data_IF_412649324512
#
_entry.id   IF_412649324512
#
_cell.length_a   1.000
_cell.length_b   1.000
_cell.length_c   1.000
_cell.angle_alpha   90.00
_cell.angle_beta   90.00
_cell.angle_gamma   90.00
#
_symmetry.space_group_name_H-M   'P 1'
#
loop_
_entity.id
_entity.type
_entity.pdbx_description
1 polymer ?
#
# COMPACT_ATOMS: atom_id res chain seq x y z
N UNK A 1 -32.59 -6.06 -19.04
CA UNK A 1 -31.62 -6.77 -18.21
C UNK A 1 -30.12 -5.72 -18.48
N UNK A 2 -30.17 -4.94 -17.38
CA UNK A 2 -28.59 -4.42 -17.39
C UNK A 2 -27.68 -5.33 -16.65
N UNK A 3 -26.53 -5.45 -17.37
CA UNK A 3 -25.30 -6.35 -17.33
C UNK A 3 -24.82 -5.77 -15.97
N UNK A 4 -24.93 -6.02 -14.38
CA UNK A 4 -24.27 -6.03 -13.63
C UNK A 4 -22.33 -5.98 -13.60
N UNK A 5 -22.11 -5.30 -14.52
CA UNK A 5 -20.48 -5.11 -14.19
C UNK A 5 -19.94 -5.15 -13.17
N UNK A 6 -19.01 -6.16 -12.97
CA UNK A 6 -18.31 -6.36 -11.87
C UNK A 6 -17.83 -5.24 -11.45
N UNK A 7 -17.92 -4.66 -9.79
CA UNK A 7 -17.29 -3.76 -9.25
C UNK A 7 -15.66 -3.74 -9.84
N UNK A 8 -15.38 -2.37 -10.44
CA UNK A 8 -13.78 -2.82 -10.53
C UNK A 8 -13.35 -2.19 -9.05
N UNK A 9 -11.83 -1.95 -9.09
CA UNK A 9 -11.35 -1.61 -8.18
C UNK A 9 -9.64 -1.63 -8.67
N UNK A 10 -9.05 0.35 -9.03
CA UNK A 10 -7.25 0.79 -8.78
C UNK A 10 -6.91 0.62 -7.51
N UNK A 11 -5.94 -0.17 -7.54
CA UNK A 11 -4.57 -0.17 -6.47
C UNK A 11 -3.15 0.70 -6.80
N UNK A 12 -3.44 1.78 -6.44
CA UNK A 12 -2.00 2.54 -6.77
C UNK A 12 -1.18 2.80 -5.25
N UNK A 13 0.16 2.25 -5.65
CA UNK A 13 0.97 2.10 -4.43
C UNK A 13 2.17 3.05 -4.96
N UNK A 14 2.65 4.07 -4.08
CA UNK A 14 3.31 4.36 -4.51
C UNK A 14 4.66 4.12 -3.45
N UNK A 15 5.91 3.59 -3.97
CA UNK A 15 6.85 2.92 -2.78
C UNK A 15 7.55 4.16 -2.35
N UNK A 16 8.23 4.13 -0.97
CA UNK A 16 8.69 4.41 -0.24
C UNK A 16 7.93 6.66 0.23
N UNK A 17 6.67 6.44 0.07
CA UNK A 17 5.62 7.79 0.02
C UNK A 17 5.54 7.79 1.75
N UNK A 18 6.37 8.44 2.45
CA UNK A 18 6.12 8.22 4.40
C UNK A 18 4.90 9.48 4.07
N UNK A 19 3.97 9.69 4.81
CA UNK A 19 2.76 10.39 5.32
C UNK A 19 3.02 11.81 5.39
N UNK A 20 4.45 12.20 5.63
CA UNK A 20 5.10 13.84 6.28
C UNK A 20 5.66 14.43 4.56
N UNK A 21 5.87 13.46 4.07
CA UNK A 21 5.93 13.70 2.32
C UNK A 21 4.75 14.42 1.84
N UNK A 22 3.57 14.47 1.82
CA UNK A 22 2.46 14.73 1.30
C UNK A 22 2.07 15.83 2.12
N UNK A 23 2.36 17.43 1.39
CA UNK A 23 2.38 18.47 2.12
C UNK A 23 1.44 19.22 0.46
N UNK A 24 0.64 20.32 0.53
CA UNK A 24 0.57 21.26 -0.53
C UNK A 24 1.90 21.40 -1.34
N UNK A 25 2.65 21.81 -0.83
CA UNK A 25 4.03 21.94 -1.79
C UNK A 25 4.21 21.14 -2.26
N UNK A 26 4.75 19.75 -1.74
CA UNK A 26 5.54 18.51 -2.15
C UNK A 26 4.56 17.32 -2.81
N UNK A 27 3.38 17.62 -3.15
CA UNK A 27 2.26 16.59 -3.00
C UNK A 27 0.87 17.20 -3.37
N UNK A 28 0.77 18.40 -4.35
CA UNK A 28 -0.30 19.19 -3.93
C UNK A 28 -1.52 18.35 -4.58
N UNK A 29 -1.81 17.32 -5.27
CA UNK A 29 -2.31 16.56 -5.74
C UNK A 29 -3.09 15.20 -4.95
N UNK A 30 -2.30 14.77 -4.22
CA UNK A 30 -1.94 14.06 -3.13
C UNK A 30 -2.95 14.56 -1.84
N UNK A 31 -2.39 16.03 -1.32
CA UNK A 31 -3.08 17.15 -0.63
C UNK A 31 -4.41 16.34 -0.72
N UNK A 32 -4.72 17.16 -1.51
CA UNK A 32 -6.17 17.59 -2.03
C UNK A 32 -6.88 16.31 -2.24
N UNK A 33 -6.08 15.28 -2.11
CA UNK A 33 -7.20 13.67 -2.65
C UNK A 33 -7.34 13.32 -1.11
N UNK A 34 -6.28 13.31 0.09
CA UNK A 34 -6.70 13.08 0.95
C UNK A 34 -8.10 13.98 1.92
N UNK A 35 -8.26 15.01 1.19
CA UNK A 35 -9.21 16.18 1.77
C UNK A 35 -10.94 15.51 1.48
N UNK A 36 -10.57 15.08 0.45
CA UNK A 36 -11.76 14.19 -0.34
C UNK A 36 -12.43 12.74 -0.62
N UNK A 37 -11.11 12.34 0.31
CA UNK A 37 -11.25 10.71 0.56
C UNK A 37 -10.97 10.36 1.99
N UNK A 38 -11.01 9.02 2.15
CA UNK A 38 -10.83 8.44 3.36
C UNK A 38 -9.39 8.54 3.65
N UNK A 39 -8.80 9.15 4.50
CA UNK A 39 -7.54 9.24 5.01
C UNK A 39 -7.75 8.36 6.56
N UNK A 40 -6.46 7.13 6.25
CA UNK A 40 -6.05 6.15 7.36
C UNK A 40 -4.64 6.51 8.08
N UNK A 41 -4.81 7.80 9.40
CA UNK A 41 -3.77 8.09 10.00
C UNK A 41 -3.13 7.08 11.01
N UNK A 42 -3.58 5.83 10.88
CA UNK A 42 -3.24 4.35 11.89
C UNK A 42 -2.69 3.91 11.27
N UNK A 43 -2.80 4.01 9.77
CA UNK A 43 -2.12 3.10 8.63
C UNK A 43 -0.58 2.89 9.17
N UNK A 44 -0.12 1.41 9.28
CA UNK A 44 1.26 1.27 9.81
C UNK A 44 1.67 0.12 8.62
N UNK A 45 2.87 -0.09 7.97
CA UNK A 45 3.46 -1.54 7.38
C UNK A 45 3.13 -2.62 8.20
N UNK A 46 3.96 -3.48 7.37
CA UNK A 46 4.25 -5.13 8.00
C UNK A 46 5.83 -4.49 8.39
N UNK A 47 5.75 -5.63 9.52
CA UNK A 47 7.50 -5.92 9.97
C UNK A 47 7.76 -6.89 8.71
N UNK A 48 9.11 -7.17 8.45
CA UNK A 48 10.04 -6.00 7.56
C UNK A 48 9.13 -5.26 6.92
N UNK A 49 9.47 -3.80 7.06
CA UNK A 49 8.89 -2.35 6.21
C UNK A 49 9.66 -2.33 4.73
N UNK A 50 9.95 -3.49 4.18
CA UNK A 50 10.45 -3.82 2.71
C UNK A 50 9.90 -3.62 1.74
N UNK A 51 10.22 -3.44 0.62
CA UNK A 51 8.65 -3.29 -0.91
C UNK A 51 8.52 -4.96 -1.01
N UNK A 52 9.19 -6.05 -0.97
CA UNK A 52 9.07 -7.34 -1.64
C UNK A 52 7.86 -7.56 -0.55
N UNK A 53 7.90 -7.62 0.48
CA UNK A 53 7.32 -8.26 2.27
C UNK A 53 5.92 -7.04 2.14
N UNK A 54 6.01 -6.08 1.91
CA UNK A 54 4.82 -5.13 1.95
C UNK A 54 3.50 -5.13 0.71
N UNK A 55 4.43 -5.86 -0.47
CA UNK A 55 3.53 -5.42 -1.52
C UNK A 55 2.83 -6.74 -1.67
N UNK A 56 3.67 -8.23 -1.01
CA UNK A 56 2.98 -9.20 -0.79
C UNK A 56 1.78 -9.41 0.23
N UNK A 57 2.31 -8.63 1.32
CA UNK A 57 0.94 -8.60 2.83
C UNK A 57 -0.42 -7.83 1.97
N UNK A 58 0.02 -6.92 1.04
CA UNK A 58 -1.15 -5.95 0.39
C UNK A 58 -1.96 -7.01 -0.49
N UNK A 59 -0.77 -7.44 -1.31
CA UNK A 59 -1.76 -8.59 -2.37
C UNK A 59 -2.69 -9.20 -1.71
N UNK A 60 -2.13 -10.37 -0.43
CA UNK A 60 -2.65 -11.62 0.27
C UNK A 60 -3.69 -11.12 1.29
N UNK A 61 -3.46 -10.33 2.15
CA UNK A 61 -3.75 -9.60 3.48
C UNK A 61 -3.50 -10.69 4.38
N UNK A 62 -2.28 -11.29 4.21
CA UNK A 62 -1.25 -11.94 5.10
C UNK A 62 -0.27 -11.27 5.63
N UNK A 63 0.70 -11.80 7.24
CA UNK A 63 1.76 -10.86 7.55
C UNK A 63 2.91 -11.77 7.04
N UNK A 64 3.93 -11.09 6.76
CA UNK A 64 5.36 -11.98 6.22
C UNK A 64 5.38 -13.33 6.40
N UNK A 65 5.40 -13.06 7.81
CA UNK A 65 5.39 -15.15 8.73
C UNK A 65 4.44 -16.21 8.19
N UNK A 66 3.47 -15.42 7.23
CA UNK A 66 2.44 -16.44 6.31
C UNK A 66 2.49 -16.93 5.44
N UNK A 67 2.82 -15.37 4.40
CA UNK A 67 3.51 -16.04 2.88
C UNK A 67 4.81 -15.64 2.44
N UNK A 68 5.22 -15.78 3.47
CA UNK A 68 6.89 -16.31 3.16
C UNK A 68 8.14 -15.46 2.78
N UNK A 69 7.50 -14.51 2.68
CA UNK A 69 8.59 -13.57 1.92
C UNK A 69 8.99 -12.56 3.24
N UNK A 70 9.76 -12.75 3.74
CA UNK A 70 10.74 -12.24 4.95
C UNK A 70 11.11 -11.02 4.51
N UNK A 71 11.83 -10.77 3.70
CA UNK A 71 12.10 -9.54 2.94
C UNK A 71 12.63 -9.68 1.14
N UNK A 72 13.56 -8.11 1.14
CA UNK A 72 13.92 -7.61 -0.19
C UNK A 72 14.87 -9.05 -0.68
N UNK A 73 15.95 -9.25 -0.05
CA UNK A 73 16.80 -10.69 0.21
C UNK A 73 16.61 -11.92 0.80
N UNK A 74 16.69 -13.01 0.37
CA UNK A 74 16.33 -14.28 0.81
C UNK A 74 17.51 -14.68 0.40
N UNK A 75 18.61 -15.33 1.78
CA UNK A 75 19.30 -16.36 1.33
C UNK A 75 19.32 -18.30 1.62
N UNK A 76 19.30 -18.73 0.32
CA UNK A 76 19.41 -20.11 0.51
C UNK A 76 20.22 -20.96 0.71
N UNK A 77 20.09 -22.64 1.48
CA UNK A 77 21.14 -22.76 1.74
C UNK A 77 21.67 -23.75 0.61
#
# INVERSE_FOLDING_TARGET
MTRSGAERAVIVICDSLRADLITPETAPFLSELSERAAAFAAHCSVFPSTTRASAASIATGCRPARHGLLGNTVALD
#
